data_IF_214839310362
#
_entry.id   IF_214839310362
#
_cell.length_a   1.000
_cell.length_b   1.000
_cell.length_c   1.000
_cell.angle_alpha   90.00
_cell.angle_beta   90.00
_cell.angle_gamma   90.00
#
_symmetry.space_group_name_H-M   'P 1'
#
loop_
_entity.id
_entity.type
_entity.pdbx_description
1 polymer ?
#
# COMPACT_ATOMS: atom_id res chain seq x y z
N UNK A 1 -23.32 10.34 -5.40
CA UNK A 1 -22.13 9.01 -6.29
C UNK A 1 -22.57 7.77 -5.78
N UNK A 2 -23.16 7.34 -6.80
CA UNK A 2 -23.66 5.95 -6.80
C UNK A 2 -22.15 4.92 -6.61
N UNK A 3 -22.23 3.65 -5.83
CA UNK A 3 -20.94 2.88 -5.99
C UNK A 3 -20.71 2.49 -6.82
N UNK A 4 -19.32 1.85 -7.54
CA UNK A 4 -19.44 1.47 -8.70
C UNK A 4 -19.75 0.31 -8.56
N UNK A 5 -21.03 -0.17 -9.97
CA UNK A 5 -21.07 -1.39 -9.67
C UNK A 5 -20.13 -2.47 -9.79
N UNK A 6 -20.70 -3.50 -8.39
CA UNK A 6 -20.30 -4.84 -8.15
C UNK A 6 -19.56 -5.32 -9.58
N UNK A 7 -18.15 -5.86 -9.60
CA UNK A 7 -17.57 -6.42 -10.35
C UNK A 7 -18.04 -7.35 -11.09
N UNK A 8 -18.62 -7.30 -12.66
CA UNK A 8 -19.43 -8.29 -13.24
C UNK A 8 -18.40 -9.12 -13.52
N UNK A 9 -18.85 -10.50 -12.67
CA UNK A 9 -17.96 -11.73 -12.91
C UNK A 9 -18.06 -12.54 -13.82
N UNK A 10 -18.58 -11.87 -14.85
CA UNK A 10 -18.92 -11.49 -16.50
C UNK A 10 -17.59 -11.99 -17.20
N UNK A 11 -17.49 -12.54 -18.04
CA UNK A 11 -16.66 -11.91 -19.15
C UNK A 11 -16.86 -11.45 -20.02
N UNK A 12 -15.88 -10.44 -20.46
CA UNK A 12 -15.72 -9.18 -21.36
C UNK A 12 -14.85 -10.02 -22.49
N UNK A 13 -15.13 -9.23 -23.81
CA UNK A 13 -14.10 -9.00 -24.85
C UNK A 13 -12.88 -7.71 -24.67
N UNK A 14 -11.90 -8.04 -24.94
CA UNK A 14 -11.03 -7.06 -24.89
C UNK A 14 -10.15 -7.48 -26.05
N UNK A 15 -9.09 -5.87 -26.73
CA UNK A 15 -8.43 -6.04 -27.70
C UNK A 15 -7.05 -5.87 -26.97
N UNK A 16 -5.84 -6.60 -27.60
CA UNK A 16 -4.56 -6.47 -26.83
C UNK A 16 -3.68 -7.33 -28.19
N UNK A 17 -2.92 -6.30 -27.85
CA UNK A 17 -1.86 -6.37 -29.18
C UNK A 17 -2.71 -6.74 -30.75
N UNK A 18 -3.69 -6.14 -30.94
CA UNK A 18 -4.18 -6.12 -32.36
C UNK A 18 -5.25 -7.06 -32.43
N UNK A 19 -5.68 -8.21 -31.17
CA UNK A 19 -6.69 -9.03 -31.24
C UNK A 19 -7.23 -9.31 -30.29
N UNK A 20 -8.44 -9.84 -30.20
CA UNK A 20 -9.89 -9.79 -29.51
C UNK A 20 -9.63 -11.46 -28.58
N UNK A 21 -9.36 -10.78 -27.55
CA UNK A 21 -9.60 -12.22 -26.42
C UNK A 21 -10.51 -11.95 -25.14
N UNK A 22 -11.48 -13.41 -25.23
CA UNK A 22 -12.52 -13.08 -23.97
C UNK A 22 -11.06 -13.23 -22.64
N UNK A 23 -12.12 -12.02 -22.11
CA UNK A 23 -11.32 -12.22 -20.40
C UNK A 23 -12.20 -11.81 -19.31
N UNK A 24 -11.14 -11.61 -17.97
CA UNK A 24 -12.22 -11.57 -16.82
C UNK A 24 -11.51 -10.19 -16.30
N UNK A 25 -12.17 -9.24 -15.92
CA UNK A 25 -12.24 -7.81 -15.06
C UNK A 25 -11.32 -8.30 -13.65
N UNK A 26 -10.12 -7.72 -13.28
CA UNK A 26 -9.82 -7.77 -12.22
C UNK A 26 -9.66 -6.20 -11.68
N UNK A 27 -9.75 -6.14 -10.21
CA UNK A 27 -9.60 -4.98 -9.13
C UNK A 27 -10.91 -3.94 -9.94
N UNK A 28 -11.72 -4.09 -10.40
CA UNK A 28 -12.87 -3.53 -11.46
C UNK A 28 -12.45 -3.20 -12.45
N UNK A 29 -11.64 -3.84 -12.96
CA UNK A 29 -10.77 -3.39 -14.23
C UNK A 29 -9.60 -2.89 -14.48
N UNK A 30 -8.86 -2.46 -13.13
CA UNK A 30 -7.88 -2.20 -13.62
C UNK A 30 -6.51 -3.31 -14.11
N UNK A 31 -6.92 -4.55 -14.29
CA UNK A 31 -6.28 -5.58 -14.72
C UNK A 31 -7.11 -6.53 -15.73
N UNK A 32 -6.78 -7.31 -16.64
CA UNK A 32 -7.65 -7.79 -17.00
C UNK A 32 -7.10 -9.16 -17.28
N UNK A 33 -7.76 -10.89 -16.45
CA UNK A 33 -7.09 -12.06 -17.23
C UNK A 33 -7.26 -12.41 -18.55
N UNK A 34 -6.71 -12.68 -19.97
CA UNK A 34 -7.12 -13.22 -20.85
C UNK A 34 -7.27 -14.83 -20.95
N UNK A 35 -7.95 -15.16 -21.49
CA UNK A 35 -7.94 -16.95 -22.03
C UNK A 35 -7.61 -16.45 -23.39
N UNK A 36 -6.86 -17.58 -23.94
CA UNK A 36 -6.31 -18.41 -25.46
C UNK A 36 -7.26 -19.91 -25.20
N UNK A 37 -7.18 -20.47 -25.95
CA UNK A 37 -7.77 -22.42 -26.60
C UNK A 37 -6.18 -22.46 -26.53
N UNK A 38 -4.97 -21.63 -27.81
CA UNK A 38 -3.85 -21.86 -28.26
C UNK A 38 -2.54 -21.64 -26.93
N UNK A 39 -1.41 -22.30 -27.36
CA UNK A 39 -0.21 -21.66 -26.61
C UNK A 39 0.60 -20.28 -27.28
N UNK A 40 0.55 -20.11 -26.67
CA UNK A 40 0.49 -18.30 -27.31
C UNK A 40 1.74 -17.60 -26.21
N UNK A 41 2.75 -16.95 -26.61
CA UNK A 41 3.95 -16.08 -25.92
C UNK A 41 3.61 -15.47 -24.80
N UNK A 42 3.89 -15.85 -23.45
CA UNK A 42 3.94 -15.59 -22.28
C UNK A 42 2.46 -15.83 -21.47
N UNK A 43 1.72 -16.85 -22.54
CA UNK A 43 0.26 -17.19 -21.87
C UNK A 43 0.64 -18.79 -20.81
N UNK A 44 0.48 -18.73 -19.67
CA UNK A 44 0.30 -19.91 -18.59
C UNK A 44 -0.38 -20.64 -18.90
N UNK A 45 -0.48 -21.73 -18.88
CA UNK A 45 -1.43 -23.09 -18.72
C UNK A 45 -2.31 -22.78 -17.78
N UNK A 46 -3.47 -23.46 -17.91
CA UNK A 46 -4.67 -23.06 -17.08
C UNK A 46 -6.10 -24.04 -17.45
N UNK A 47 -5.93 -25.56 -17.19
CA UNK A 47 -6.67 -26.80 -17.13
C UNK A 47 -6.27 -26.81 -18.68
N UNK A 48 -7.52 -26.67 -19.33
CA UNK A 48 -7.56 -26.97 -21.06
C UNK A 48 -7.24 -25.52 -21.86
N UNK A 49 -6.98 -24.47 -21.33
CA UNK A 49 -7.20 -23.26 -21.56
C UNK A 49 -5.32 -22.61 -21.37
N UNK A 50 -5.11 -21.63 -22.51
CA UNK A 50 -4.41 -20.38 -21.45
C UNK A 50 -4.55 -19.17 -21.14
N UNK A 51 -3.85 -19.17 -20.13
CA UNK A 51 -4.16 -17.39 -19.34
C UNK A 51 -3.19 -16.68 -19.20
N UNK A 52 -3.09 -15.15 -19.69
CA UNK A 52 -2.84 -14.27 -19.04
C UNK A 52 -2.87 -12.13 -18.78
N UNK A 53 -2.56 -12.18 -17.56
CA UNK A 53 -2.42 -10.95 -16.94
C UNK A 53 -2.07 -10.17 -17.53
N UNK A 54 -2.99 -8.69 -17.56
CA UNK A 54 -1.99 -7.63 -18.39
C UNK A 54 -2.88 -6.54 -17.92
N UNK A 55 -1.85 -5.33 -17.44
CA UNK A 55 -2.52 -4.16 -16.92
C UNK A 55 -3.50 -3.78 -18.09
N UNK A 56 -4.68 -2.67 -17.19
CA UNK A 56 -5.57 -1.99 -18.01
C UNK A 56 -5.03 -0.80 -19.00
N UNK A 57 -3.57 -0.24 -18.64
CA UNK A 57 -2.84 0.31 -19.70
C UNK A 57 -2.74 -0.01 -21.52
N UNK A 58 -2.49 -1.72 -21.29
CA UNK A 58 -1.68 -2.14 -22.08
C UNK A 58 -3.24 -2.67 -23.06
N UNK A 59 -4.10 -2.93 -22.78
CA UNK A 59 -5.57 -3.27 -23.50
C UNK A 59 -6.07 -2.56 -24.67
N UNK A 60 -6.52 -2.22 -25.65
CA UNK A 60 -7.44 -1.08 -26.16
C UNK A 60 -8.52 -1.05 -25.68
N UNK A 61 -8.59 0.56 -25.41
CA UNK A 61 -10.04 0.52 -24.40
C UNK A 61 -10.23 2.19 -25.20
N UNK A 62 -12.02 2.25 -25.13
CA UNK A 62 -12.15 3.54 -25.39
C UNK A 62 -12.35 4.69 -24.41
N UNK A 63 -11.31 4.24 -23.15
CA UNK A 63 -10.16 5.48 -22.07
C UNK A 63 -11.10 5.39 -21.84
N UNK A 64 -13.23 5.36 -21.67
CA UNK A 64 -14.34 5.90 -20.60
C UNK A 64 -14.43 4.76 -19.56
N UNK A 65 -13.44 3.68 -19.86
CA UNK A 65 -14.03 2.67 -18.64
C UNK A 65 -12.80 2.52 -17.52
N UNK A 66 -11.80 3.04 -18.14
CA UNK A 66 -10.38 3.28 -17.23
C UNK A 66 -11.18 4.67 -16.45
N UNK A 67 -11.65 5.69 -16.71
CA UNK A 67 -12.31 6.93 -16.36
C UNK A 67 -12.94 6.31 -15.24
N UNK A 68 -14.23 5.26 -15.56
CA UNK A 68 -14.88 5.09 -14.27
C UNK A 68 -14.89 3.71 -13.51
N UNK A 69 -13.44 3.81 -13.58
CA UNK A 69 -12.60 2.75 -12.54
C UNK A 69 -12.58 3.76 -11.16
N UNK A 70 -12.29 5.09 -11.55
CA UNK A 70 -12.72 5.68 -10.35
C UNK A 70 -10.66 5.83 -9.34
N UNK A 71 -10.02 5.47 -10.56
CA UNK A 71 -8.47 6.11 -10.51
C UNK A 71 -7.85 6.17 -12.21
N UNK A 72 -7.40 7.31 -11.81
CA UNK A 72 -6.63 7.39 -13.59
C UNK A 72 -5.09 6.70 -13.66
N UNK A 73 -4.97 5.73 -15.09
CA UNK A 73 -3.84 5.53 -15.08
C UNK A 73 -2.86 6.97 -14.87
N UNK A 74 -2.07 6.29 -15.20
CA UNK A 74 -0.65 7.19 -15.16
C UNK A 74 -0.46 7.44 -16.89
N UNK A 75 -0.13 8.61 -16.85
CA UNK A 75 -0.38 9.98 -18.02
C UNK A 75 0.78 10.07 -18.42
N UNK A 76 0.91 9.89 -20.22
CA UNK A 76 2.58 10.53 -20.71
C UNK A 76 1.78 11.80 -21.11
N UNK A 77 2.88 13.03 -21.67
CA UNK A 77 2.15 14.55 -22.21
C UNK A 77 2.64 14.03 -23.19
N UNK A 78 1.80 14.80 -23.79
CA UNK A 78 1.37 14.61 -25.65
C UNK A 78 2.66 15.40 -26.12
N UNK A 79 3.56 15.38 -25.89
CA UNK A 79 4.97 16.48 -26.59
C UNK A 79 5.79 15.31 -27.19
N UNK A 80 6.52 16.05 -28.65
CA UNK A 80 7.51 15.56 -29.14
C UNK A 80 8.65 14.76 -28.21
N UNK A 81 9.18 13.61 -28.78
CA UNK A 81 9.98 12.39 -27.90
C UNK A 81 9.63 11.97 -26.19
N UNK A 82 8.44 12.72 -25.91
CA UNK A 82 7.72 12.04 -24.93
C UNK A 82 7.22 10.76 -25.14
N UNK A 83 7.40 9.57 -25.01
CA UNK A 83 6.57 8.32 -25.25
C UNK A 83 6.99 7.91 -24.32
N UNK A 84 5.54 6.40 -24.01
CA UNK A 84 6.10 5.50 -22.51
C UNK A 84 7.20 4.79 -22.35
N UNK A 85 7.89 4.42 -23.66
CA UNK A 85 9.22 4.02 -23.64
C UNK A 85 10.57 4.83 -23.33
N UNK A 86 9.97 6.30 -23.33
CA UNK A 86 11.13 7.11 -23.22
C UNK A 86 10.96 7.50 -21.50
N UNK A 87 9.80 7.50 -21.76
CA UNK A 87 9.40 8.32 -19.62
C UNK A 87 9.94 6.79 -18.56
N UNK A 88 9.18 5.17 -19.61
CA UNK A 88 9.97 4.03 -18.79
C UNK A 88 11.57 3.83 -18.59
N UNK A 89 12.39 4.34 -19.48
CA UNK A 89 13.98 4.32 -19.78
C UNK A 89 14.37 5.44 -18.45
N UNK A 90 13.74 6.72 -18.82
CA UNK A 90 14.25 7.90 -17.72
C UNK A 90 13.89 7.23 -16.17
N UNK A 91 12.65 6.77 -15.95
CA UNK A 91 11.95 6.47 -14.58
C UNK A 91 13.11 5.54 -14.01
N UNK A 92 13.78 4.39 -14.61
CA UNK A 92 14.68 3.34 -14.43
C UNK A 92 16.17 3.62 -14.29
N UNK A 93 15.85 5.07 -14.14
CA UNK A 93 17.60 5.87 -14.21
C UNK A 93 17.76 6.41 -13.53
N UNK A 94 18.34 6.39 -11.85
CA UNK A 94 18.65 7.57 -10.75
C UNK A 94 18.87 8.46 -11.23
N UNK A 95 19.84 7.82 -12.42
CA UNK A 95 21.55 9.24 -12.73
C UNK A 95 20.80 10.15 -13.65
N UNK A 96 19.92 10.49 -13.98
CA UNK A 96 18.90 11.11 -14.98
C UNK A 96 19.40 12.87 -14.91
N UNK A 97 19.27 13.81 -15.81
CA UNK A 97 19.35 15.20 -15.93
C UNK A 97 18.26 16.05 -15.72
N UNK A 98 18.10 16.95 -15.42
CA UNK A 98 17.38 17.96 -14.44
C UNK A 98 15.92 17.73 -15.05
N UNK A 99 16.05 18.14 -16.64
CA UNK A 99 15.01 17.87 -17.95
C UNK A 99 13.48 16.56 -18.05
N UNK A 100 15.00 15.64 -17.91
CA UNK A 100 14.43 13.86 -17.72
C UNK A 100 13.54 13.92 -16.50
N UNK A 101 14.26 14.66 -15.83
CA UNK A 101 13.59 14.24 -14.39
C UNK A 101 12.43 15.27 -13.96
N UNK A 102 12.47 16.45 -14.73
CA UNK A 102 10.77 17.10 -14.78
C UNK A 102 9.80 16.44 -15.78
N UNK A 103 10.10 15.73 -16.53
CA UNK A 103 9.35 14.78 -17.40
C UNK A 103 9.09 13.13 -16.46
N UNK A 104 10.01 13.43 -15.87
CA UNK A 104 9.35 12.02 -14.93
C UNK A 104 8.43 12.22 -14.02
N UNK A 105 8.66 13.52 -13.44
CA UNK A 105 7.95 13.88 -12.43
C UNK A 105 6.70 14.10 -12.42
N UNK A 106 6.58 15.32 -13.99
CA UNK A 106 4.83 15.57 -14.66
C UNK A 106 4.65 14.35 -15.27
N UNK A 107 5.07 13.14 -15.03
CA UNK A 107 4.27 11.66 -15.07
C UNK A 107 3.88 11.15 -14.23
N UNK A 108 4.81 11.23 -13.32
CA UNK A 108 4.53 10.70 -11.91
C UNK A 108 3.33 11.35 -10.90
N UNK A 109 3.17 12.55 -11.08
CA UNK A 109 2.37 13.87 -10.58
C UNK A 109 0.65 12.95 -11.18
N UNK A 110 0.76 12.40 -12.40
CA UNK A 110 -0.63 12.07 -12.77
C UNK A 110 -0.79 10.63 -12.25
N UNK A 111 0.10 9.98 -11.24
CA UNK A 111 -0.22 8.84 -10.36
C UNK A 111 -1.08 9.32 -8.98
N UNK A 112 -2.15 10.00 -8.67
CA UNK A 112 -2.58 10.51 -7.82
C UNK A 112 -3.40 9.64 -6.62
N UNK A 113 -3.41 9.83 -5.81
CA UNK A 113 -4.22 8.68 -4.33
C UNK A 113 -5.06 9.98 -3.88
N UNK A 114 -6.90 9.15 -4.15
CA UNK A 114 -8.00 9.99 -3.56
C UNK A 114 -8.54 9.55 -2.37
N UNK A 115 -9.17 9.81 -1.50
CA UNK A 115 -10.29 9.43 -0.56
C UNK A 115 -10.86 7.98 -0.97
N UNK A 116 -10.47 6.82 -0.67
CA UNK A 116 -11.04 5.51 -1.06
C UNK A 116 -10.42 5.13 -2.38
N UNK A 117 -9.02 5.15 -2.96
CA UNK A 117 -8.12 4.68 -3.87
C UNK A 117 -7.97 3.45 -2.87
N UNK A 118 -7.90 2.34 -3.37
CA UNK A 118 -7.22 1.16 -2.67
C UNK A 118 -5.63 1.10 -3.14
N UNK A 119 -5.39 0.79 -1.51
CA UNK A 119 -3.95 0.56 -1.31
C UNK A 119 -3.75 -0.51 -1.16
N UNK A 120 -2.02 -1.26 -1.54
CA UNK A 120 -2.03 -2.34 -1.15
C UNK A 120 -0.37 -1.99 -0.77
N UNK A 121 0.22 -3.48 0.24
CA UNK A 121 1.69 -3.18 0.54
C UNK A 121 1.60 -4.66 0.41
N UNK A 122 2.86 -5.07 -0.11
CA UNK A 122 3.65 -6.54 -0.05
C UNK A 122 3.67 -6.93 1.13
N UNK A 123 3.77 -7.98 1.68
CA UNK A 123 4.05 -8.31 2.73
C UNK A 123 4.37 -9.79 2.86
N UNK A 124 5.83 -9.59 3.95
CA UNK A 124 6.41 -11.15 4.28
C UNK A 124 4.88 -11.75 5.39
N UNK A 125 5.75 -13.40 5.17
CA UNK A 125 4.14 -14.42 6.46
C UNK A 125 4.89 -13.34 7.72
N UNK A 126 5.86 -13.38 8.37
CA UNK A 126 6.69 -12.36 9.71
C UNK A 126 5.85 -11.37 9.73
N UNK A 127 5.50 -10.38 9.04
CA UNK A 127 4.60 -9.15 8.55
C UNK A 127 3.46 -9.49 8.46
N UNK A 128 2.47 -10.44 8.27
CA UNK A 128 1.30 -10.78 8.35
C UNK A 128 1.41 -11.36 10.06
N UNK A 129 1.88 -12.19 10.03
CA UNK A 129 1.77 -12.18 11.73
C UNK A 129 2.04 -11.17 12.57
N UNK A 130 2.59 -10.21 12.46
CA UNK A 130 2.93 -9.21 12.99
C UNK A 130 1.81 -8.25 13.21
N UNK A 131 1.32 -8.27 11.89
CA UNK A 131 0.03 -7.52 11.82
C UNK A 131 -1.25 -7.75 12.38
N UNK A 132 -1.43 -9.30 12.55
CA UNK A 132 -2.53 -9.91 13.55
C UNK A 132 -2.36 -9.69 14.53
N UNK A 133 -1.40 -9.25 15.32
CA UNK A 133 -1.26 -8.89 17.23
C UNK A 133 -0.75 -7.65 17.39
N UNK A 134 -0.47 -6.76 16.30
CA UNK A 134 0.39 -5.25 16.25
C UNK A 134 -1.16 -4.42 16.26
N UNK A 135 -0.78 -3.20 16.62
CA UNK A 135 -2.25 -2.06 16.41
C UNK A 135 -1.96 -2.00 14.61
N UNK A 136 -3.09 -1.91 14.50
CA UNK A 136 -4.07 -2.25 12.99
C UNK A 136 -3.68 -0.67 12.86
N UNK A 137 -2.28 -0.94 12.29
CA UNK A 137 -1.03 0.42 11.46
C UNK A 137 -0.83 -0.33 10.05
N UNK A 138 -0.36 1.13 9.05
CA UNK A 138 0.41 0.40 7.86
C UNK A 138 1.65 1.76 7.56
N UNK A 139 2.66 1.21 6.90
CA UNK A 139 3.62 2.10 7.17
C UNK A 139 4.62 2.07 6.23
N UNK A 140 5.42 2.85 5.61
CA UNK A 140 6.40 2.71 4.38
C UNK A 140 5.81 2.41 2.42
N UNK A 141 6.41 1.92 2.03
CA UNK A 141 6.61 1.72 0.71
C UNK A 141 5.46 0.87 0.49
N UNK A 142 4.45 1.83 -0.48
CA UNK A 142 3.07 0.83 -0.69
C UNK A 142 2.29 1.48 -2.00
N UNK A 143 1.66 1.11 -2.57
CA UNK A 143 0.84 0.89 -4.19
C UNK A 143 -0.46 1.13 -4.22
N UNK A 144 -1.09 1.39 -5.32
CA UNK A 144 -2.48 1.90 -5.42
C UNK A 144 -2.44 0.70 -6.21
N UNK A 145 -3.73 -0.93 -5.53
CA UNK A 145 -4.06 -1.63 -6.53
C UNK A 145 -4.81 -1.50 -7.87
N UNK A 146 -4.70 -0.12 -8.23
CA UNK A 146 -4.76 -0.27 -9.61
C UNK A 146 -3.64 -0.40 -10.62
N UNK A 147 -2.23 -0.09 -10.07
CA UNK A 147 -1.00 -0.02 -11.20
C UNK A 147 -0.57 -1.42 -10.72
N UNK A 148 -0.70 -2.29 -9.56
CA UNK A 148 -0.38 -3.55 -9.16
C UNK A 148 -1.21 -5.01 -9.60
N UNK A 149 -2.52 -4.44 -10.29
CA UNK A 149 -3.38 -5.78 -10.51
C UNK A 149 -3.07 -6.54 -11.07
N UNK A 150 -2.33 -6.71 -12.09
CA UNK A 150 -1.81 -7.17 -13.59
C UNK A 150 -0.45 -8.72 -12.74
N UNK A 151 -0.14 -8.16 -11.62
CA UNK A 151 1.00 -8.72 -10.90
C UNK A 151 0.17 -9.56 -10.17
N UNK A 152 -0.46 -10.49 -10.49
CA UNK A 152 -1.07 -11.71 -9.65
C UNK A 152 -0.52 -13.05 -9.15
N UNK A 153 0.44 -13.72 -10.14
CA UNK A 153 1.24 -14.91 -9.62
C UNK A 153 2.37 -14.45 -8.57
N UNK A 154 3.28 -14.64 -7.02
CA UNK A 154 4.45 -14.74 -6.88
C UNK A 154 5.40 -14.36 -7.12
N UNK A 155 5.76 -14.83 -8.38
CA UNK A 155 6.68 -14.62 -9.58
C UNK A 155 6.65 -13.34 -9.72
N UNK A 156 6.01 -12.92 -10.22
CA UNK A 156 5.62 -11.44 -10.80
C UNK A 156 5.51 -10.34 -9.51
N UNK A 157 5.29 -10.82 -8.14
CA UNK A 157 4.94 -9.94 -6.88
C UNK A 157 6.35 -9.55 -6.18
N UNK A 158 7.30 -10.31 -6.72
CA UNK A 158 8.48 -10.46 -6.21
C UNK A 158 9.21 -8.70 -6.17
N UNK A 159 8.73 -8.41 -7.21
CA UNK A 159 9.31 -6.80 -7.91
C UNK A 159 8.63 -6.09 -6.96
N UNK A 160 8.00 -5.99 -5.91
CA UNK A 160 6.99 -5.85 -5.63
C UNK A 160 7.63 -5.40 -4.05
N UNK A 161 8.40 -6.62 -3.71
CA UNK A 161 8.57 -7.47 -1.97
C UNK A 161 9.59 -6.59 -1.50
N UNK A 162 9.18 -5.81 -0.28
CA UNK A 162 10.47 -5.09 0.47
C UNK A 162 11.44 -5.70 1.44
N UNK A 163 10.88 -7.47 1.71
CA UNK A 163 11.40 -8.62 2.64
C UNK A 163 11.51 -9.34 2.19
N UNK A 164 12.54 -10.36 1.66
CA UNK A 164 12.61 -11.52 1.11
C UNK A 164 11.89 -12.75 2.21
N UNK A 165 11.26 -13.37 1.52
CA UNK A 165 10.54 -14.64 2.40
C UNK A 165 11.16 -15.57 1.22
N UNK A 166 11.11 -16.77 2.12
CA UNK A 166 11.24 -18.49 1.51
C UNK A 166 10.18 -19.09 1.01
N UNK A 167 8.74 -18.76 1.39
CA UNK A 167 7.76 -19.01 0.24
C UNK A 167 7.68 -18.93 -1.31
N UNK A 168 7.98 -19.35 -2.05
CA UNK A 168 7.93 -19.39 -3.19
C UNK A 168 6.69 -19.60 -4.06
N UNK A 169 6.02 -19.71 -3.97
CA UNK A 169 4.30 -20.04 -4.29
C UNK A 169 3.46 -19.09 -3.85
N UNK A 170 3.46 -18.62 -2.77
CA UNK A 170 2.43 -17.77 -2.01
C UNK A 170 2.82 -16.40 -1.87
N UNK A 171 2.66 -15.14 -1.94
CA UNK A 171 3.08 -14.05 -1.75
C UNK A 171 1.88 -13.50 -1.00
N UNK A 172 1.81 -12.59 0.07
CA UNK A 172 0.73 -11.52 0.63
C UNK A 172 0.63 -10.33 0.88
N UNK A 173 -0.23 -9.33 1.02
CA UNK A 173 -0.78 -8.65 0.87
C UNK A 173 -1.36 -8.36 1.40
N UNK A 174 -0.90 -6.90 2.21
CA UNK A 174 -2.03 -5.90 3.33
C UNK A 174 -2.93 -4.90 1.96
N UNK A 175 -4.16 -5.25 2.24
CA UNK A 175 -5.23 -3.95 0.99
C UNK A 175 -5.77 -3.34 2.26
N UNK A 176 -5.74 -1.86 1.65
CA UNK A 176 -6.74 -0.82 2.65
C UNK A 176 -7.56 0.19 1.05
N UNK A 177 -8.58 1.14 2.55
CA UNK A 177 -8.77 2.22 1.52
C UNK A 177 -8.34 3.25 2.13
N UNK A 178 -7.25 4.32 0.90
CA UNK A 178 -7.06 5.43 1.19
C UNK A 178 -7.98 6.47 2.34
N UNK A 179 -7.39 7.07 3.13
CA UNK A 179 -8.16 8.03 3.76
C UNK A 179 -8.31 9.37 3.34
N UNK A 180 -7.06 10.10 3.08
CA UNK A 180 -6.90 11.34 2.13
C UNK A 180 -5.29 11.06 1.29
N UNK A 181 -5.25 12.17 0.69
CA UNK A 181 -4.02 12.47 -0.41
C UNK A 181 -2.88 12.27 0.64
N UNK A 182 -3.41 13.30 1.52
CA UNK A 182 -2.27 13.74 2.24
C UNK A 182 -1.57 12.69 3.12
N UNK A 183 -1.96 11.71 3.04
CA UNK A 183 -1.45 10.63 3.78
C UNK A 183 -0.34 9.92 3.12
N UNK A 184 0.09 10.12 1.60
CA UNK A 184 0.83 9.65 1.20
C UNK A 184 1.84 10.62 0.20
N UNK A 185 3.28 10.16 -0.13
CA UNK A 185 4.19 10.82 -0.65
C UNK A 185 4.98 10.20 -2.04
N UNK A 186 5.23 10.99 -3.14
CA UNK A 186 6.07 9.88 -3.45
C UNK A 186 7.26 9.25 -3.22
N UNK A 187 8.21 8.78 -3.96
CA UNK A 187 9.43 8.09 -3.43
C UNK A 187 10.34 8.46 -4.05
N UNK A 188 10.16 9.69 -4.58
CA UNK A 188 10.93 10.79 -5.64
C UNK A 188 12.14 11.51 -4.19
N UNK A 189 13.08 11.65 -5.03
CA UNK A 189 14.26 12.20 -4.43
C UNK A 189 14.20 13.58 -3.61
N UNK A 190 13.58 14.40 -3.95
CA UNK A 190 12.93 15.72 -3.37
C UNK A 190 12.47 15.81 -2.27
N UNK A 191 11.73 14.67 -2.36
CA UNK A 191 10.94 13.93 -0.50
C UNK A 191 11.85 13.35 0.38
N UNK A 192 12.57 12.02 -0.20
CA UNK A 192 13.65 11.17 0.58
C UNK A 192 14.62 11.54 -0.07
N UNK A 193 15.24 12.00 0.04
CA UNK A 193 16.85 12.22 -0.56
C UNK A 193 18.02 11.40 -0.56
N UNK A 194 18.02 11.05 0.73
CA UNK A 194 18.52 10.05 1.80
C UNK A 194 18.67 8.58 0.97
N UNK A 195 17.36 8.10 0.39
CA UNK A 195 17.49 6.77 0.26
C UNK A 195 17.70 6.57 -1.06
N UNK A 196 18.29 7.35 -1.90
CA UNK A 196 19.09 7.24 -3.37
C UNK A 196 20.38 6.46 -2.75
N UNK A 197 20.79 7.17 -2.15
CA UNK A 197 22.52 6.41 -1.60
C UNK A 197 22.90 5.70 -0.71
N UNK A 198 21.45 4.89 -0.17
CA UNK A 198 21.65 4.05 0.54
C UNK A 198 22.30 2.05 -0.13
N UNK A 199 23.57 1.82 0.40
CA UNK A 199 24.06 1.28 -0.55
C UNK A 199 23.53 -0.49 0.02
N UNK A 200 23.99 -1.35 -1.18
CA UNK A 200 22.74 -2.98 -1.31
C UNK A 200 22.57 -3.46 0.31
N UNK A 201 23.74 -3.32 0.76
CA UNK A 201 24.37 -4.03 1.97
C UNK A 201 22.95 -3.28 3.00
N UNK A 202 22.67 -2.71 2.89
CA UNK A 202 21.58 -1.55 4.52
C UNK A 202 20.46 -1.81 4.03
N UNK A 203 19.95 -2.56 2.51
CA UNK A 203 18.68 -2.28 2.34
C UNK A 203 18.00 -3.78 2.23
N UNK A 204 16.71 -3.78 2.27
CA UNK A 204 16.01 -4.72 1.87
C UNK A 204 15.21 -4.39 0.84
N UNK A 205 15.26 -5.79 -0.09
CA UNK A 205 14.37 -5.65 -1.55
C UNK A 205 14.76 -4.71 -2.87
N UNK A 206 14.42 -4.11 -3.77
CA UNK A 206 14.79 -3.57 -4.64
C UNK A 206 15.10 -1.80 -4.49
N UNK A 207 16.23 -1.25 -4.97
CA UNK A 207 16.02 0.19 -5.01
C UNK A 207 14.97 1.24 -5.21
N UNK A 208 15.17 2.15 -4.03
CA UNK A 208 14.06 3.37 -4.39
C UNK A 208 15.07 4.35 -4.97
N UNK A 209 14.70 4.32 -6.28
CA UNK A 209 14.96 4.97 -7.49
C UNK A 209 15.26 6.48 -7.60
N UNK A 210 14.99 7.09 -6.65
CA UNK A 210 14.17 8.72 -6.24
C UNK A 210 13.64 9.20 -7.48
N UNK A 211 12.96 8.06 -8.36
CA UNK A 211 12.35 8.78 -9.59
C UNK A 211 10.62 8.59 -9.23
N UNK A 212 10.20 8.33 -7.91
CA UNK A 212 8.81 7.94 -7.56
C UNK A 212 8.05 6.44 -8.46
N UNK A 213 8.95 5.86 -9.41
CA UNK A 213 8.54 4.32 -9.93
C UNK A 213 9.49 3.24 -9.43
N UNK A 214 8.87 2.08 -9.34
CA UNK A 214 9.41 1.15 -8.66
C UNK A 214 10.35 0.49 -9.80
N UNK A 215 11.69 -0.41 -9.98
CA UNK A 215 12.31 -1.05 -10.75
C UNK A 215 11.56 -1.90 -11.81
N UNK A 216 11.44 -1.90 -13.04
CA UNK A 216 10.38 -2.75 -13.38
C UNK A 216 10.69 -2.98 -14.89
N UNK A 217 10.91 -4.27 -15.36
CA UNK A 217 11.31 -3.89 -16.89
C UNK A 217 10.20 -3.74 -17.99
N UNK A 218 8.81 -3.39 -17.79
CA UNK A 218 8.22 -3.49 -18.97
C UNK A 218 6.76 -2.21 -18.14
N UNK A 219 6.78 -2.28 -17.06
CA UNK A 219 5.26 -1.22 -16.40
C UNK A 219 6.04 -0.29 -15.63
N UNK A 220 5.43 1.23 -16.14
CA UNK A 220 5.77 1.88 -14.90
C UNK A 220 5.09 1.98 -14.02
N UNK A 221 5.47 1.27 -12.33
CA UNK A 221 4.81 1.27 -11.43
C UNK A 221 4.89 2.53 -10.60
N UNK A 222 3.67 3.70 -10.18
CA UNK A 222 3.89 4.58 -9.41
C UNK A 222 4.21 4.24 -7.94
N UNK A 223 5.26 4.46 -7.12
CA UNK A 223 5.66 4.34 -5.86
C UNK A 223 5.40 4.92 -4.89
N UNK A 224 4.69 4.99 -3.86
CA UNK A 224 3.81 5.36 -3.04
C UNK A 224 4.87 5.31 -1.74
N UNK A 225 4.67 6.27 -0.21
CA UNK A 225 5.48 5.86 1.04
C UNK A 225 3.92 6.68 1.81
N UNK A 226 3.86 5.91 2.72
CA UNK A 226 2.67 7.00 3.82
C UNK A 226 3.76 8.45 3.80
N UNK A 227 3.11 9.34 4.11
CA UNK A 227 3.54 10.86 4.39
C UNK A 227 4.52 10.52 5.40
N UNK A 228 5.79 10.80 5.18
CA UNK A 228 7.44 11.24 6.04
C UNK A 228 7.39 9.71 7.02
N UNK A 229 6.98 8.37 6.25
CA UNK A 229 7.05 7.23 6.82
C UNK A 229 6.53 6.67 8.29
N UNK A 230 5.45 8.15 8.48
CA UNK A 230 4.61 7.80 9.77
C UNK A 230 3.55 6.68 8.88
N UNK A 231 2.87 6.19 10.44
CA UNK A 231 2.28 5.28 10.59
C UNK A 231 0.84 5.90 10.24
N UNK A 232 -0.07 4.72 9.58
CA UNK A 232 -1.51 5.45 9.09
C UNK A 232 -2.58 4.45 9.53
N UNK A 233 -3.40 4.65 10.03
CA UNK A 233 -4.14 3.98 11.18
C UNK A 233 -5.13 2.89 9.67
N UNK A 234 -5.27 1.80 10.26
CA UNK A 234 -6.09 0.71 8.86
C UNK A 234 -7.44 1.61 9.03
N UNK A 235 -8.24 1.42 8.17
CA UNK A 235 -9.77 1.71 7.42
C UNK A 235 -10.07 0.47 7.43
N UNK A 236 -11.85 0.88 7.69
CA UNK A 236 -12.46 -0.28 7.68
C UNK A 236 -12.54 -1.14 6.45
N UNK A 237 -12.68 -2.47 7.42
CA UNK A 237 -12.67 -3.99 5.80
C UNK A 237 -11.15 -3.58 5.12
N UNK A 238 -10.41 -3.52 6.03
CA UNK A 238 -8.57 -3.78 5.45
C UNK A 238 -8.83 -5.42 5.55
N UNK A 239 -7.77 -5.97 4.15
CA UNK A 239 -7.63 -7.05 4.16
C UNK A 239 -6.00 -7.47 4.13
N UNK A 240 -6.10 -8.50 4.77
CA UNK A 240 -4.96 -9.67 4.32
C UNK A 240 -4.94 -10.44 3.30
N UNK A 241 -4.41 -10.51 1.93
CA UNK A 241 -4.61 -11.14 0.59
C UNK A 241 -3.59 -11.91 1.11
N UNK A 242 -3.80 -13.28 0.53
CA UNK A 242 -2.80 -13.93 -0.44
C UNK A 242 -3.11 -14.28 -1.44
N UNK A 243 -1.86 -14.39 -2.73
CA UNK A 243 -1.60 -14.54 -3.62
C UNK A 243 -1.34 -16.35 -4.48
N UNK A 244 -1.56 -16.93 -4.99
CA UNK A 244 -1.06 -18.36 -4.97
C UNK A 244 -0.25 -18.54 -6.43
N UNK A 245 0.02 -19.59 -6.78
CA UNK A 245 1.10 -19.89 -8.34
C UNK A 245 0.27 -19.68 -9.64
N UNK A 246 -1.38 -20.21 -9.31
CA UNK A 246 -2.28 -19.99 -10.40
C UNK A 246 -2.71 -18.43 -10.89
N UNK A 247 -2.27 -17.32 -9.99
CA UNK A 247 -2.63 -16.40 -10.02
C UNK A 247 -3.95 -15.63 -9.03
N UNK A 248 -4.71 -17.28 -8.40
CA UNK A 248 -5.77 -16.46 -7.30
C UNK A 248 -5.53 -15.49 -6.33
N UNK A 249 -6.71 -14.92 -5.34
CA UNK A 249 -6.26 -13.75 -4.40
C UNK A 249 -7.13 -14.40 -3.34
N UNK A 250 -6.82 -14.61 -2.37
CA UNK A 250 -7.86 -15.22 -1.22
C UNK A 250 -7.92 -14.39 -0.29
N UNK A 251 -8.52 -13.76 0.32
CA UNK A 251 -8.87 -13.04 0.93
C UNK A 251 -8.53 -14.00 2.70
N UNK A 252 -7.44 -13.81 3.44
CA UNK A 252 -7.29 -14.71 4.72
C UNK A 252 -7.96 -14.16 5.82
N UNK A 253 -7.60 -12.61 5.91
CA UNK A 253 -8.26 -12.31 7.06
C UNK A 253 -8.97 -10.54 6.30
N UNK A 254 -9.68 -10.02 7.95
CA UNK A 254 -10.49 -8.71 7.65
C UNK A 254 -10.72 -7.89 8.98
N UNK A 255 -9.93 -6.89 8.98
CA UNK A 255 -10.08 -5.69 10.24
C UNK A 255 -11.41 -5.51 9.99
N UNK A 256 -11.63 -5.33 11.68
CA UNK A 256 -13.16 -5.12 11.90
C UNK A 256 -12.75 -3.93 13.14
N UNK A 257 -12.24 -2.71 12.76
CA UNK A 257 -12.36 -1.57 13.82
C UNK A 257 -13.50 -1.34 14.62
N UNK A 258 -14.72 -1.68 14.62
CA UNK A 258 -15.84 -1.69 15.75
C UNK A 258 -15.07 -2.40 17.04
N UNK A 259 -14.22 -3.52 16.66
CA UNK A 259 -13.74 -4.85 17.95
C UNK A 259 -12.45 -4.75 18.32
N UNK A 260 -11.95 -3.83 17.25
CA UNK A 260 -10.21 -4.33 16.70
C UNK A 260 -9.81 -5.65 16.63
N UNK A 261 -10.57 -6.38 16.03
CA UNK A 261 -10.48 -7.61 15.24
C UNK A 261 -9.73 -7.93 14.14
N UNK A 262 -8.84 -8.75 13.56
CA UNK A 262 -8.97 -9.42 12.34
C UNK A 262 -9.47 -10.75 12.76
N UNK A 263 -10.68 -10.56 11.71
CA UNK A 263 -11.62 -11.79 11.37
C UNK A 263 -10.64 -13.11 10.40
N UNK A 264 -10.91 -14.01 10.77
CA UNK A 264 -10.37 -14.98 9.09
C UNK A 264 -11.60 -14.89 8.32
N UNK A 265 -10.96 -15.05 7.26
CA UNK A 265 -11.58 -15.29 5.90
C UNK A 265 -11.96 -16.15 5.43
N UNK A 266 -10.84 -17.06 5.20
CA UNK A 266 -10.50 -18.00 4.84
C UNK A 266 -10.79 -19.76 4.93
N UNK A 267 -11.72 -20.11 4.62
CA UNK A 267 -12.06 -21.47 4.70
C UNK A 267 -11.20 -22.44 5.14
N UNK A 268 -11.77 -23.73 5.49
CA UNK A 268 -10.97 -25.35 4.97
C UNK A 268 -10.62 -25.29 4.19
N UNK A 269 -10.71 -24.83 2.66
CA UNK A 269 -10.02 -25.19 1.43
C UNK A 269 -8.65 -24.34 1.64
N UNK A 270 -8.38 -23.44 1.99
CA UNK A 270 -7.55 -22.67 2.34
C UNK A 270 -6.44 -22.07 3.15
N UNK A 271 -6.60 -23.75 4.50
CA UNK A 271 -5.79 -23.43 5.40
C UNK A 271 -4.78 -23.61 5.31
N UNK A 272 -3.96 -24.06 4.30
CA UNK A 272 -2.74 -24.25 4.14
C UNK A 272 -1.94 -23.20 4.17
N UNK A 273 -2.51 -21.99 3.88
CA UNK A 273 -1.85 -20.64 3.34
C UNK A 273 -1.99 -20.04 4.51
N UNK A 274 -2.84 -20.47 5.39
CA UNK A 274 -3.27 -19.52 6.89
C UNK A 274 -1.71 -20.50 7.67
N UNK A 275 -1.47 -21.84 7.63
CA UNK A 275 -0.84 -22.36 8.49
C UNK A 275 1.34 -22.06 7.65
N UNK A 276 0.88 -21.21 7.07
CA UNK A 276 2.46 -20.74 6.37
C UNK A 276 2.75 -19.53 7.02
N UNK A 277 2.34 -19.23 8.04
CA UNK A 277 1.85 -17.97 8.58
C UNK A 277 2.86 -18.22 10.16
N UNK A 278 3.53 -18.04 10.53
CA UNK A 278 4.19 -18.16 11.80
C UNK A 278 3.79 -17.89 13.15
N UNK A 279 3.59 -18.36 14.07
CA UNK A 279 3.16 -18.23 15.38
C UNK A 279 1.45 -18.62 15.51
N UNK A 280 0.80 -18.64 13.84
CA UNK A 280 -0.47 -18.55 14.57
C UNK A 280 -1.23 -20.26 15.04
N UNK A 281 -2.00 -20.24 16.18
CA UNK A 281 -2.63 -21.31 16.77
C UNK A 281 -3.50 -21.87 15.68
N UNK A 282 -3.49 -23.28 15.22
CA UNK A 282 -4.37 -24.06 14.31
C UNK A 282 -5.82 -23.80 15.12
N UNK A 283 -6.63 -23.30 14.42
CA UNK A 283 -7.91 -23.11 14.49
C UNK A 283 -8.42 -21.90 14.77
N UNK A 284 -7.44 -20.88 15.46
CA UNK A 284 -7.52 -19.85 15.65
C UNK A 284 -8.58 -18.60 14.62
N UNK A 285 -9.58 -18.27 15.20
CA UNK A 285 -10.36 -17.40 13.69
C UNK A 285 -10.41 -15.93 13.93
N UNK A 286 -10.05 -14.77 15.39
CA UNK A 286 -10.01 -14.05 15.69
C UNK A 286 -8.69 -13.41 16.14
N UNK A 287 -8.30 -12.48 15.83
CA UNK A 287 -6.91 -11.62 16.28
C UNK A 287 -7.10 -10.17 17.23
N UNK A 288 -7.10 -10.15 18.00
CA UNK A 288 -7.41 -8.73 18.86
C UNK A 288 -5.82 -8.01 18.99
N UNK A 289 -6.54 -6.94 18.89
CA UNK A 289 -5.22 -6.17 18.42
C UNK A 289 -5.52 -4.47 19.73
N UNK A 290 -4.26 -4.56 20.17
CA UNK A 290 -4.77 -3.02 21.05
C UNK A 290 -4.29 -1.58 19.97
N UNK A 291 -4.82 -0.46 20.56
CA UNK A 291 -4.99 0.92 19.54
C UNK A 291 -3.25 1.20 20.07
N UNK A 292 -2.54 2.16 18.96
CA UNK A 292 -1.31 2.15 19.54
C UNK A 292 -1.41 3.54 20.21
N UNK A 293 -0.87 3.90 21.41
CA UNK A 293 -0.79 5.18 22.25
C UNK A 293 -0.08 6.18 21.08
N UNK A 294 0.15 5.75 20.85
CA UNK A 294 1.78 7.04 19.02
C UNK A 294 1.40 7.16 17.95
N UNK A 295 0.54 6.55 17.28
CA UNK A 295 -0.20 6.89 16.19
C UNK A 295 -1.90 6.37 16.29
N UNK A 296 -2.58 7.00 16.02
CA UNK A 296 -3.86 6.77 15.72
C UNK A 296 -5.08 7.68 14.87
N UNK A 297 -6.47 7.16 14.78
CA UNK A 297 -7.43 8.65 14.85
C UNK A 297 -8.23 8.59 15.81
N UNK A 298 -8.74 9.91 15.74
CA UNK A 298 -9.05 10.72 16.60
C UNK A 298 -10.69 11.62 16.45
N UNK A 299 -11.22 11.94 16.59
CA UNK A 299 -12.44 13.22 16.31
C UNK A 299 -13.46 13.69 17.57
N UNK A 300 -14.26 14.11 17.37
CA UNK A 300 -14.91 15.18 18.33
C UNK A 300 -16.36 14.40 18.55
N UNK A 301 -16.94 14.04 19.53
CA UNK A 301 -18.23 13.48 19.33
C UNK A 301 -18.60 13.77 20.91
N UNK A 302 -19.89 14.91 20.34
CA UNK A 302 -20.66 14.98 21.94
C UNK A 302 -19.45 15.79 23.23
N UNK A 303 -18.69 16.72 22.56
CA UNK A 303 -17.97 17.53 22.94
C UNK A 303 -16.78 16.83 23.59
N UNK A 304 -16.68 15.42 23.31
CA UNK A 304 -15.51 14.30 23.68
C UNK A 304 -15.00 14.22 22.90
N UNK A 305 -12.95 14.29 22.98
CA UNK A 305 -12.22 13.58 22.00
C UNK A 305 -12.43 11.96 22.04
N UNK A 306 -12.51 11.25 21.04
CA UNK A 306 -12.49 9.97 20.86
C UNK A 306 -12.35 9.17 19.54
N UNK A 307 -11.60 7.73 20.57
CA UNK A 307 -11.08 6.91 18.97
C UNK A 307 -12.18 7.09 17.58
N UNK A 308 -11.46 7.18 17.07
CA UNK A 308 -12.41 6.87 15.57
C UNK A 308 -12.34 5.79 14.56
N UNK A 309 -12.90 5.56 14.12
CA UNK A 309 -12.08 4.61 12.54
C UNK A 309 -13.42 5.50 11.31
N UNK A 310 -11.78 5.41 10.41
CA UNK A 310 -12.12 5.90 8.89
C UNK A 310 -12.93 4.42 8.00
N UNK A 311 -13.78 5.07 7.16
CA UNK A 311 -14.15 4.10 6.07
C UNK A 311 -14.66 4.86 4.88
N UNK A 312 -13.76 5.37 4.52
CA UNK A 312 -13.68 5.98 2.76
C UNK A 312 -15.44 5.59 2.08
N UNK A 313 -16.20 6.53 1.96
CA UNK A 313 -17.26 6.47 1.10
C UNK A 313 -18.32 6.56 2.60
N UNK A 314 -18.30 6.61 3.53
CA UNK A 314 -18.96 6.69 4.91
C UNK A 314 -18.62 6.94 5.79
N UNK A 315 -17.64 8.29 5.83
CA UNK A 315 -16.99 8.99 6.33
C UNK A 315 -15.95 8.36 7.76
N UNK A 316 -16.16 9.01 9.20
CA UNK A 316 -15.56 9.09 9.71
C UNK A 316 -16.36 8.44 11.09
N UNK A 317 -16.29 7.79 11.67
CA UNK A 317 -17.03 7.27 13.13
C UNK A 317 -16.79 6.46 14.00
N UNK A 318 -17.21 7.64 15.42
CA UNK A 318 -17.17 6.30 16.74
C UNK A 318 -17.39 5.42 17.11
N UNK A 319 -17.24 4.69 17.38
CA UNK A 319 -17.81 3.38 17.99
C UNK A 319 -18.17 3.68 19.49
N UNK A 320 -19.27 3.51 19.70
CA UNK A 320 -19.52 3.68 21.52
C UNK A 320 -19.94 2.46 21.91
N UNK A 321 -19.39 1.68 22.78
CA UNK A 321 -19.31 0.47 23.21
C UNK A 321 -21.11 0.00 23.87
N UNK A 322 -21.36 -0.58 23.18
CA UNK A 322 -23.02 -1.21 23.09
C UNK A 322 -23.88 -0.37 21.95
N UNK A 323 -23.47 0.55 21.34
CA UNK A 323 -24.31 1.06 20.21
C UNK A 323 -24.62 -0.04 19.08
N UNK A 324 -25.19 0.42 18.81
CA UNK A 324 -26.48 -0.81 17.38
C UNK A 324 -25.69 0.29 16.02
N UNK A 325 -25.13 1.65 16.21
CA UNK A 325 -25.07 2.51 15.26
C UNK A 325 -23.51 2.94 15.17
N UNK A 326 -23.13 3.67 14.11
CA UNK A 326 -22.37 4.52 13.36
C UNK A 326 -22.29 5.95 14.45
N UNK A 327 -21.86 6.25 15.00
CA UNK A 327 -21.83 7.88 15.38
C UNK A 327 -21.27 8.50 14.25
N UNK A 328 -21.22 9.53 13.80
CA UNK A 328 -20.48 10.58 13.01
C UNK A 328 -19.61 11.17 13.95
N UNK A 329 -18.43 11.77 13.75
CA UNK A 329 -17.88 12.73 14.26
C UNK A 329 -17.28 13.93 13.61
N UNK A 330 -16.91 15.12 14.34
CA UNK A 330 -16.68 16.31 14.01
C UNK A 330 -14.81 16.61 13.87
N UNK A 331 -14.32 17.12 12.84
CA UNK A 331 -12.96 17.07 13.28
C UNK A 331 -12.14 16.05 13.26
N UNK A 332 -11.88 15.10 12.27
CA UNK A 332 -11.33 14.19 12.19
C UNK A 332 -9.90 14.58 11.91
N UNK A 333 -9.21 13.69 13.03
CA UNK A 333 -7.56 14.41 13.27
C UNK A 333 -6.97 12.62 12.93
N UNK A 334 -5.98 12.47 12.12
CA UNK A 334 -4.82 11.41 12.55
C UNK A 334 -3.83 12.05 13.15
N UNK A 335 -3.15 11.34 14.49
CA UNK A 335 -1.75 11.92 15.00
C UNK A 335 -1.13 10.75 15.13
N UNK A 336 0.52 11.44 15.18
CA UNK A 336 1.42 10.28 15.14
C UNK A 336 2.95 10.95 16.11
N UNK A 337 3.53 10.30 17.14
CA UNK A 337 4.22 11.19 17.77
C UNK A 337 5.65 11.19 17.02
N UNK A 338 6.83 12.22 17.18
CA UNK A 338 8.12 12.64 16.95
C UNK A 338 8.70 12.83 18.13
N UNK A 339 10.04 12.37 17.97
CA UNK A 339 11.02 12.97 18.79
C UNK A 339 12.74 13.37 18.13
N UNK A 340 13.66 13.70 18.90
CA UNK A 340 14.63 13.45 18.32
C UNK A 340 15.71 12.65 19.39
N UNK A 341 16.63 11.92 18.60
CA UNK A 341 17.56 10.73 19.65
C UNK A 341 19.17 11.37 18.55
N UNK A 342 19.83 11.09 19.32
CA UNK A 342 21.48 11.41 18.22
C UNK A 342 21.23 12.43 17.33
N UNK A 343 20.51 12.95 17.58
CA UNK A 343 20.56 14.22 16.43
C UNK A 343 19.61 13.82 15.26
N UNK A 344 19.01 12.39 15.67
CA UNK A 344 18.07 12.48 14.19
C UNK A 344 16.71 12.64 14.52
N UNK A 345 15.98 13.09 13.51
CA UNK A 345 14.45 12.69 13.56
C UNK A 345 13.62 11.60 13.42
N UNK A 346 13.39 11.31 14.52
CA UNK A 346 12.66 9.85 14.53
C UNK A 346 10.63 10.12 14.56
N UNK A 347 10.46 8.45 14.56
CA UNK A 347 8.80 8.58 15.05
C UNK A 347 8.73 7.74 16.08
N UNK A 348 8.27 8.26 17.07
CA UNK A 348 7.90 7.00 18.41
C UNK A 348 6.51 5.69 17.98
N UNK A 349 7.11 4.54 17.58
CA UNK A 349 6.43 3.40 17.20
C UNK A 349 5.49 2.67 18.22
N UNK A 350 6.19 2.64 19.63
CA UNK A 350 6.11 1.47 20.31
C UNK A 350 7.03 1.72 22.06
N UNK A 351 6.25 1.32 22.39
CA UNK A 351 7.01 1.02 24.49
C UNK A 351 6.74 -0.23 24.86
N UNK A 352 8.48 -0.28 25.25
CA UNK A 352 8.81 -1.62 26.07
C UNK A 352 9.45 -1.22 27.12
N UNK A 353 8.56 -1.11 28.38
CA UNK A 353 9.60 -1.00 30.01
C UNK A 353 9.97 1.22 29.49
N UNK A 354 11.66 0.80 29.88
CA UNK A 354 12.36 1.97 29.71
C UNK A 354 12.30 1.95 27.63
N UNK A 355 12.35 1.40 27.00
CA UNK A 355 12.28 1.20 25.64
C UNK A 355 11.90 2.07 25.02
N UNK A 356 12.05 2.45 24.09
CA UNK A 356 10.82 2.95 22.41
C UNK A 356 11.42 2.59 21.46
N UNK A 357 10.41 1.84 20.63
CA UNK A 357 10.94 1.53 19.41
C UNK A 357 10.40 2.23 18.37
N UNK A 358 11.77 3.23 17.60
CA UNK A 358 11.67 4.38 17.25
C UNK A 358 12.04 3.64 15.38
N UNK A 359 11.51 4.52 14.35
CA UNK A 359 11.15 4.98 13.05
C UNK A 359 12.30 6.40 12.28
N UNK A 360 13.00 6.50 11.49
CA UNK A 360 13.80 7.52 10.86
C UNK A 360 12.75 7.65 9.73
N UNK A 361 12.69 8.80 10.40
CA UNK A 361 11.72 9.99 9.77
C UNK A 361 12.15 10.30 8.20
N UNK A 362 13.29 10.41 7.84
CA UNK A 362 13.84 10.87 6.35
C UNK A 362 15.64 10.03 6.65
N UNK A 363 15.19 8.49 6.06
CA UNK A 363 16.20 7.83 6.29
C UNK A 363 17.82 8.17 5.28
N UNK A 364 18.66 8.28 5.77
CA UNK A 364 19.72 8.37 4.89
C UNK A 364 20.81 6.91 5.82
N UNK A 365 22.31 7.38 4.94
CA UNK A 365 23.67 6.25 5.45
C UNK A 365 24.03 7.09 7.04
N UNK A 366 24.09 8.73 7.35
CA UNK A 366 24.75 9.01 8.14
C UNK A 366 23.61 8.83 9.52
N UNK A 367 22.16 8.96 9.53
CA UNK A 367 21.16 8.82 10.02
C UNK A 367 21.06 7.45 10.74
N UNK A 368 21.33 6.33 9.66
CA UNK A 368 21.02 4.63 10.22
C UNK A 368 22.64 4.29 10.85
N UNK A 369 23.77 5.27 10.40
CA UNK A 369 24.83 4.76 11.17
C UNK A 369 24.84 5.43 12.87
N UNK A 370 24.23 6.57 12.86
CA UNK A 370 24.32 7.32 14.46
C UNK A 370 23.41 6.54 15.05
N UNK A 371 22.36 6.46 14.55
CA UNK A 371 21.27 5.36 15.54
C UNK A 371 21.35 3.78 15.17
N UNK A 372 22.43 3.35 14.90
CA UNK A 372 21.91 1.63 14.67
C UNK A 372 20.84 1.14 13.92
N UNK A 373 20.40 2.03 13.34
CA UNK A 373 19.08 1.85 12.59
C UNK A 373 18.87 0.53 11.44
N UNK A 374 18.25 -0.86 11.63
CA UNK A 374 18.29 -1.93 10.85
C UNK A 374 17.24 -1.20 9.79
N UNK A 375 17.11 -2.12 8.36
CA UNK A 375 15.97 -2.26 7.79
C UNK A 375 15.15 -3.35 7.91
N UNK A 376 14.25 -3.27 8.71
CA UNK A 376 13.00 -3.84 9.19
C UNK A 376 12.30 -4.44 7.62
N UNK A 377 12.07 -3.48 6.75
CA UNK A 377 11.54 -3.55 5.07
C UNK A 377 11.94 -2.11 4.28
N UNK A 378 11.94 -2.82 3.06
CA UNK A 378 12.04 -1.31 1.96
C UNK A 378 11.72 -0.01 1.93
N UNK A 379 12.84 0.38 2.27
CA UNK A 379 12.92 2.30 2.83
C UNK A 379 12.70 2.23 4.06
N UNK A 380 12.43 1.54 5.00
CA UNK A 380 12.39 1.64 6.60
C UNK A 380 13.05 1.31 7.45
N UNK A 381 13.15 2.01 8.42
CA UNK A 381 14.57 1.82 9.28
C UNK A 381 14.30 2.11 10.68
N UNK A 382 14.50 1.02 11.31
CA UNK A 382 13.87 1.40 13.10
C UNK A 382 15.01 0.70 13.82
N UNK A 383 14.91 1.56 15.23
CA UNK A 383 15.67 0.86 16.15
C UNK A 383 15.18 0.84 17.22
N UNK A 384 15.87 0.61 18.36
CA UNK A 384 15.26 0.80 19.78
C UNK A 384 16.23 1.60 20.23
N UNK A 385 15.67 2.45 21.29
CA UNK A 385 16.45 3.45 22.56
C UNK A 385 15.74 3.61 23.73
N UNK A 386 16.62 3.91 24.52
CA UNK A 386 16.29 4.40 25.72
C UNK A 386 15.38 5.59 26.01
N UNK A 387 13.95 5.61 26.35
CA UNK A 387 13.15 6.24 26.37
C UNK A 387 13.81 7.80 27.01
N UNK A 388 14.30 7.80 28.18
CA UNK A 388 15.44 9.01 28.52
C UNK A 388 16.27 9.72 27.80
N UNK A 389 16.82 9.14 26.99
CA UNK A 389 17.29 9.62 25.90
C UNK A 389 17.00 10.53 24.66
N UNK A 390 15.11 10.41 24.87
CA UNK A 390 14.40 10.93 23.92
C UNK A 390 14.49 12.40 24.17
N UNK A 391 14.32 13.55 22.80
CA UNK A 391 14.36 15.29 23.08
C UNK A 391 13.44 14.98 22.12
N UNK A 392 12.54 16.51 23.08
CA UNK A 392 11.43 17.28 22.30
C UNK A 392 10.34 15.87 21.90
N UNK A 393 10.06 15.22 22.56
CA UNK A 393 8.50 13.85 22.38
C UNK A 393 7.53 14.82 22.06
N UNK A 394 6.65 15.32 20.70
CA UNK A 394 6.04 15.77 20.44
C UNK A 394 4.91 14.74 19.72
N UNK A 395 3.17 15.18 19.85
CA UNK A 395 2.26 14.81 18.90
C UNK A 395 1.97 15.89 17.78
N UNK A 396 2.16 15.00 16.36
CA UNK A 396 1.71 15.85 15.46
C UNK A 396 0.56 15.21 14.96
N UNK A 397 -0.11 16.29 14.39
CA UNK A 397 -1.56 16.08 14.20
C UNK A 397 -1.98 17.00 12.80
N UNK A 398 -2.82 15.74 12.23
CA UNK A 398 -3.22 15.84 11.02
C UNK A 398 -4.49 15.68 10.48
N UNK A 399 -5.26 17.50 10.46
CA UNK A 399 -6.33 17.25 9.84
C UNK A 399 -7.19 16.37 8.58
N UNK A 400 -8.18 15.74 8.72
CA UNK A 400 -8.91 15.44 7.60
C UNK A 400 -10.12 16.28 7.39
N UNK A 401 -10.06 16.88 5.97
CA UNK A 401 -11.34 17.23 5.41
C UNK A 401 -12.77 16.47 6.05
N UNK A 402 -13.23 17.22 6.33
CA UNK A 402 -15.00 16.84 6.47
C UNK A 402 -15.46 17.11 5.32
N UNK A 403 -16.96 16.73 5.15
CA UNK A 403 -17.61 16.95 3.70
C UNK A 403 -18.31 18.30 4.55
N UNK A 404 -18.49 18.77 5.44
CA UNK A 404 -19.32 20.12 5.61
C UNK A 404 -17.80 21.32 5.18
N UNK A 405 -16.75 20.93 4.67
CA UNK A 405 -15.64 22.35 4.61
C UNK A 405 -14.60 21.62 3.59
N UNK A 406 -15.06 22.15 2.15
CA UNK A 406 -14.25 21.47 0.98
C UNK A 406 -12.95 22.71 0.54
N UNK A 407 -13.27 23.41 1.57
CA UNK A 407 -12.26 24.83 1.24
C UNK A 407 -10.59 24.54 1.38
N UNK A 408 -10.29 23.45 2.01
CA UNK A 408 -9.17 23.41 2.98
C UNK A 408 -8.29 22.25 1.50
N UNK A 409 -8.27 22.19 0.77
CA UNK A 409 -7.24 21.65 -0.17
C UNK A 409 -6.42 21.95 -1.00
#
# INVERSE_FOLDING_TARGET
MQAPPAASTGTTEIVWHDRRYRARAIAGGAAFELYADTREPGFQPSGKTFHRYVHASEVESSGGELLLAGVAPVSVPVMPGADAATVHRYSQNPRIGPAERALVSAVRTTAFVNTGTRMVKPLSRHQVAKQLTAAPLVSGVCFREFDVAHLRAPEDRIVLSGDPDDVRDTSFTLRWKAIAACDYTSTEASHYPGLVGIPGRERRGSMILGTGFLPSGTHLIPEFTTAGLADLPLTARAEILAYTADGAEIALFQYQPQTNVWNRMAGARHRDLVNRIPGLETGRALFRVDPSVHAGLVGDHEGQRVPVTADPGHGFNAYTRGAVSRSPVTHPQRFYTRARWRDVEVLALGRNEDWVRLRLSQPDIEAIMSTDATCVERGVYECWAPLGELENPHTVTINYPTAENPAAS
#
